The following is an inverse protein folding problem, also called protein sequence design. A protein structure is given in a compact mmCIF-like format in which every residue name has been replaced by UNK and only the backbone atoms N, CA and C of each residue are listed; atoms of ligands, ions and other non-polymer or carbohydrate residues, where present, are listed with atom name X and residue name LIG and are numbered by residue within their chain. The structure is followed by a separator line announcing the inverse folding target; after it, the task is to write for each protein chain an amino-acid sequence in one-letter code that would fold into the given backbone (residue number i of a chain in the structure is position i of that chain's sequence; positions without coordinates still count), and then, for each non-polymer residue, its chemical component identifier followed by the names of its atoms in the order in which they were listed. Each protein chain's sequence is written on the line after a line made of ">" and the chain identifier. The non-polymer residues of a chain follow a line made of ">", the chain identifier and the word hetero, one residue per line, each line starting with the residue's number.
data_IF_017493434347
#
_entry.id   IF_017493434347
#
_cell.length_a   1.000
_cell.length_b   1.000
_cell.length_c   1.000
_cell.angle_alpha   90.00
_cell.angle_beta   90.00
_cell.angle_gamma   90.00
#
_symmetry.space_group_name_H-M   'P 1'
#
loop_
_entity.id
_entity.type
_entity.pdbx_description
1 polymer ?
#
# COMPACT_ATOMS: atom_id res chain seq x y z
N UNK A 1 -6.49 -40.05 31.59
CA UNK A 1 -7.20 -39.42 30.81
C UNK A 1 -6.85 -37.72 31.33
N UNK A 2 -5.68 -37.00 30.91
CA UNK A 2 -5.78 -35.72 31.64
C UNK A 2 -5.78 -34.80 30.57
N UNK A 3 -6.34 -33.66 30.97
CA UNK A 3 -6.35 -32.18 29.82
C UNK A 3 -5.34 -31.30 30.62
N UNK A 4 -5.11 -30.84 29.32
CA UNK A 4 -4.03 -29.62 29.49
C UNK A 4 -4.33 -28.43 28.36
N UNK A 5 -4.99 -27.32 28.32
CA UNK A 5 -5.29 -26.27 27.58
C UNK A 5 -4.17 -25.62 27.70
N UNK A 6 -4.38 -24.64 26.86
CA UNK A 6 -3.79 -23.21 27.11
C UNK A 6 -2.44 -22.88 25.93
N UNK A 7 -2.65 -21.66 25.09
CA UNK A 7 -0.87 -20.72 24.75
C UNK A 7 -1.27 -20.46 23.31
N UNK A 8 -1.88 -19.75 22.52
CA UNK A 8 -1.24 -18.82 21.81
C UNK A 8 -2.71 -17.31 21.65
N UNK A 9 -2.43 -16.47 22.10
CA UNK A 9 -1.59 -15.88 22.15
C UNK A 9 -1.08 -15.09 20.99
N UNK A 10 -1.28 -13.92 20.24
CA UNK A 10 -2.08 -12.69 20.54
C UNK A 10 -2.16 -12.09 19.35
N UNK A 11 -3.22 -10.98 19.80
CA UNK A 11 -3.11 -9.53 19.48
C UNK A 11 -3.26 -9.45 17.67
N UNK A 12 -4.40 -9.43 17.70
CA UNK A 12 -5.11 -8.60 16.28
C UNK A 12 -5.10 -7.25 15.83
N UNK A 13 -4.37 -6.15 16.83
CA UNK A 13 -3.88 -5.14 16.99
C UNK A 13 -2.87 -4.58 16.32
N UNK A 14 -2.68 -4.82 14.95
CA UNK A 14 -1.48 -3.83 14.87
C UNK A 14 -1.92 -3.62 12.85
N UNK A 15 -2.35 -3.13 12.35
CA UNK A 15 -2.49 -2.25 10.98
C UNK A 15 -1.16 -2.30 10.36
N UNK A 16 -1.67 -2.65 8.87
CA UNK A 16 -0.91 -3.12 8.07
C UNK A 16 1.01 -3.02 8.53
N UNK A 17 1.18 -2.43 9.36
CA UNK A 17 3.06 -3.11 9.35
C UNK A 17 2.66 -4.03 10.30
N UNK A 18 1.82 -4.09 10.92
CA UNK A 18 1.55 -5.79 11.77
C UNK A 18 1.51 -6.80 10.99
N UNK A 19 0.77 -6.65 9.80
CA UNK A 19 0.85 -7.66 8.60
C UNK A 19 2.12 -8.34 7.86
N UNK A 20 3.29 -6.56 7.92
CA UNK A 20 4.48 -7.18 7.42
C UNK A 20 5.63 -7.48 8.67
N UNK A 21 5.09 -7.77 9.83
CA UNK A 21 5.61 -8.53 10.34
C UNK A 21 5.77 -9.08 11.43
N UNK A 22 4.71 -9.55 11.53
CA UNK A 22 3.48 -10.58 12.65
C UNK A 22 3.45 -11.78 12.13
N UNK A 23 3.81 -12.06 10.50
CA UNK A 23 3.42 -13.39 9.94
C UNK A 23 5.11 -14.04 9.72
N UNK A 24 4.80 -15.81 10.26
CA UNK A 24 6.13 -16.16 10.19
C UNK A 24 6.49 -16.97 8.83
N UNK A 25 5.61 -16.11 7.77
CA UNK A 25 5.54 -16.55 6.49
C UNK A 25 6.48 -15.83 5.60
N UNK A 26 6.60 -14.26 6.05
CA UNK A 26 7.35 -12.95 5.95
C UNK A 26 8.71 -13.05 6.01
N UNK A 27 8.89 -13.75 7.31
CA UNK A 27 10.48 -14.22 7.32
C UNK A 27 11.29 -14.93 6.48
N UNK A 28 10.02 -16.05 6.03
CA UNK A 28 10.67 -16.77 5.01
C UNK A 28 11.28 -16.36 3.80
N UNK A 29 10.41 -15.00 3.64
CA UNK A 29 10.51 -14.24 1.75
C UNK A 29 11.73 -13.56 1.88
N UNK A 30 11.91 -13.08 3.64
CA UNK A 30 12.99 -12.06 3.19
C UNK A 30 14.79 -12.83 3.20
N UNK A 31 14.66 -14.43 2.98
CA UNK A 31 15.82 -14.84 2.95
C UNK A 31 16.15 -15.87 1.74
N UNK A 32 15.49 -15.60 0.96
CA UNK A 32 15.99 -16.51 -0.87
C UNK A 32 15.96 -15.26 -2.09
N UNK A 33 16.85 -15.38 -2.38
CA UNK A 33 17.40 -14.48 -3.10
C UNK A 33 16.56 -14.22 -4.66
N UNK A 34 15.62 -13.16 -4.19
CA UNK A 34 14.86 -12.14 -5.00
C UNK A 34 13.56 -11.58 -3.56
N UNK A 35 14.73 -10.64 -3.64
CA UNK A 35 13.86 -9.49 -2.71
C UNK A 35 12.80 -8.74 -3.15
N UNK A 36 11.68 -9.21 -3.10
CA UNK A 36 10.58 -8.74 -3.51
C UNK A 36 9.98 -7.68 -2.14
N UNK A 37 10.39 -6.21 -2.36
CA UNK A 37 10.35 -4.84 -1.25
C UNK A 37 8.89 -5.36 -1.63
N UNK A 38 8.18 -4.44 -0.27
CA UNK A 38 7.27 -4.58 -0.17
C UNK A 38 5.68 -3.56 -1.35
N UNK A 39 6.77 -2.46 -2.00
CA UNK A 39 6.66 -1.56 -3.10
C UNK A 39 6.48 -2.54 -4.08
N UNK A 40 7.48 -3.02 -4.42
CA UNK A 40 7.61 -4.10 -5.73
C UNK A 40 6.68 -5.19 -5.58
N UNK A 41 5.67 -5.62 -4.67
CA UNK A 41 4.84 -6.67 -4.43
C UNK A 41 3.43 -5.46 -5.33
N UNK A 42 3.42 -4.54 -4.35
CA UNK A 42 2.04 -3.34 -5.07
C UNK A 42 2.11 -2.92 -5.79
N UNK A 43 3.12 -2.94 -6.65
CA UNK A 43 3.48 -2.07 -8.07
C UNK A 43 3.08 -3.04 -9.27
N UNK A 44 3.79 -4.43 -8.95
CA UNK A 44 3.67 -5.74 -9.54
C UNK A 44 1.90 -5.93 -9.77
N UNK A 45 0.99 -5.92 -8.42
CA UNK A 45 -0.27 -6.33 -8.04
C UNK A 45 -1.24 -5.20 -8.79
N UNK A 46 -0.59 -3.76 -8.79
CA UNK A 46 -0.90 -2.74 -9.63
C UNK A 46 -1.43 -2.98 -11.09
N UNK A 47 0.00 -2.93 -11.88
CA UNK A 47 0.21 -3.31 -12.93
C UNK A 47 -0.52 -5.05 -13.56
N UNK A 48 -0.52 -5.65 -13.00
CA UNK A 48 -1.20 -6.97 -13.42
C UNK A 48 -2.87 -6.52 -13.60
N UNK A 49 -3.47 -6.00 -12.53
CA UNK A 49 -4.59 -5.72 -11.99
C UNK A 49 -4.90 -4.41 -13.67
N UNK A 50 -4.54 -3.47 -13.56
CA UNK A 50 -4.41 -2.54 -15.10
C UNK A 50 -4.62 -3.50 -16.36
N UNK A 51 -3.28 -4.07 -16.47
CA UNK A 51 -3.40 -5.52 -17.79
C UNK A 51 -4.58 -5.94 -17.80
N UNK A 52 -4.79 -6.67 -17.01
CA UNK A 52 -6.37 -8.05 -16.59
C UNK A 52 -7.40 -6.90 -16.57
N UNK A 53 -7.51 -5.72 -16.96
CA UNK A 53 -8.42 -4.78 -17.02
C UNK A 53 -8.66 -4.49 -18.78
N UNK A 54 -7.51 -3.90 -18.77
CA UNK A 54 -6.96 -3.58 -20.45
C UNK A 54 -7.16 -4.66 -21.54
N UNK A 55 -7.44 -5.90 -21.26
CA UNK A 55 -7.61 -7.34 -21.57
C UNK A 55 -9.29 -7.84 -21.52
N UNK A 56 -9.78 -6.66 -21.13
CA UNK A 56 -11.14 -7.11 -20.60
C UNK A 56 -11.57 -8.17 -20.10
N UNK A 57 -10.54 -8.58 -18.84
CA UNK A 57 -10.83 -10.04 -18.53
C UNK A 57 -11.57 -9.64 -17.01
N UNK A 58 -12.05 -11.02 -16.72
CA UNK A 58 -12.89 -10.80 -15.46
C UNK A 58 -11.75 -9.95 -13.85
N UNK A 59 -12.43 -9.52 -13.34
CA UNK A 59 -11.73 -8.91 -12.00
C UNK A 59 -11.89 -10.09 -11.16
N UNK A 60 -10.64 -11.23 -11.19
CA UNK A 60 -10.12 -11.93 -10.09
C UNK A 60 -8.71 -11.85 -9.42
N UNK A 61 -8.21 -12.20 -8.69
CA UNK A 61 -7.22 -11.99 -8.00
C UNK A 61 -5.91 -11.83 -8.63
N UNK A 62 -4.99 -12.15 -8.89
CA UNK A 62 -3.33 -12.03 -9.68
C UNK A 62 -2.84 -12.81 -8.67
N UNK A 63 -2.57 -14.45 -9.48
CA UNK A 63 -1.94 -15.48 -9.46
C UNK A 63 -0.33 -14.79 -8.93
N UNK A 64 0.50 -15.25 -7.94
CA UNK A 64 1.64 -15.42 -7.70
C UNK A 64 2.78 -15.94 -8.11
N UNK A 65 2.76 -16.31 -9.71
CA UNK A 65 3.49 -16.53 -10.57
C UNK A 65 3.19 -15.66 -11.64
N UNK A 66 1.97 -14.68 -11.72
CA UNK A 66 1.97 -13.52 -12.78
C UNK A 66 2.78 -12.49 -12.32
N UNK A 67 2.70 -12.67 -10.82
CA UNK A 67 3.42 -11.37 -9.98
C UNK A 67 5.23 -11.16 -9.79
N UNK A 68 5.63 -12.93 -9.94
CA UNK A 68 7.03 -13.12 -9.87
C UNK A 68 7.42 -12.96 -11.58
N UNK A 69 6.68 -13.00 -12.44
CA UNK A 69 7.21 -12.49 -13.95
C UNK A 69 6.86 -11.07 -14.29
N UNK A 70 6.84 -10.06 -13.07
CA UNK A 70 6.86 -8.87 -13.36
C UNK A 70 8.38 -8.11 -13.17
N UNK A 71 9.31 -7.94 -14.14
CA UNK A 71 10.51 -7.17 -13.79
C UNK A 71 10.44 -6.08 -13.24
N UNK A 72 11.54 -5.21 -12.64
CA UNK A 72 11.51 -4.27 -11.61
C UNK A 72 11.02 -3.48 -12.82
N UNK A 73 11.86 -2.95 -13.88
CA UNK A 73 11.59 -1.70 -14.77
C UNK A 73 10.69 -1.58 -14.92
N UNK A 74 9.43 -2.60 -15.40
CA UNK A 74 8.00 -2.55 -15.18
C UNK A 74 7.48 -1.74 -14.62
N UNK A 75 7.57 -1.77 -13.71
CA UNK A 75 6.65 -1.57 -12.15
C UNK A 75 6.51 0.01 -12.19
N UNK A 76 5.25 0.44 -11.84
CA UNK A 76 4.90 2.07 -12.29
C UNK A 76 5.62 2.81 -11.58
N UNK A 77 5.93 2.92 -10.34
CA UNK A 77 6.94 3.16 -9.56
C UNK A 77 8.38 3.63 -9.71
N UNK A 78 8.73 2.65 -10.86
CA UNK A 78 10.39 2.47 -11.74
C UNK A 78 9.74 3.79 -12.45
N UNK A 79 9.01 4.59 -13.04
CA UNK A 79 9.34 5.98 -13.71
C UNK A 79 9.02 7.06 -13.09
N UNK A 80 9.69 7.93 -13.49
CA UNK A 80 9.38 9.41 -12.42
C UNK A 80 7.97 9.91 -12.43
N UNK A 81 7.86 10.17 -11.33
CA UNK A 81 6.64 11.39 -11.09
C UNK A 81 6.02 12.45 -12.16
N UNK A 82 5.08 13.13 -12.29
CA UNK A 82 4.49 13.96 -13.26
C UNK A 82 5.80 14.95 -13.35
N UNK A 83 5.99 15.44 -12.46
CA UNK A 83 7.25 16.69 -11.76
C UNK A 83 8.51 16.39 -12.34
N UNK A 84 8.99 15.02 -12.58
CA UNK A 84 9.95 14.74 -12.78
C UNK A 84 10.90 13.65 -11.56
N UNK A 85 10.32 14.13 -10.15
CA UNK A 85 10.37 13.70 -8.92
C UNK A 85 10.30 12.51 -9.00
N UNK A 86 10.99 11.82 -7.95
CA UNK A 86 10.83 10.16 -7.44
C UNK A 86 9.79 10.00 -7.34
N UNK A 87 8.98 9.01 -7.72
CA UNK A 87 7.74 8.42 -7.76
C UNK A 87 7.17 7.94 -6.45
N UNK A 88 8.31 7.08 -6.02
CA UNK A 88 8.12 6.24 -4.47
C UNK A 88 7.57 7.50 -3.38
N UNK A 89 8.01 8.48 -3.39
CA UNK A 89 7.58 9.88 -2.91
C UNK A 89 5.98 9.77 -2.74
N UNK A 90 5.16 10.08 -3.93
CA UNK A 90 4.02 10.47 -3.69
C UNK A 90 3.53 8.83 -3.51
N UNK A 91 4.05 7.46 -3.46
CA UNK A 91 3.21 6.54 -2.72
C UNK A 91 3.53 6.40 -1.02
N UNK A 92 4.31 7.04 -0.76
CA UNK A 92 4.60 7.25 0.72
C UNK A 92 3.32 8.13 1.02
N UNK A 93 3.58 9.67 0.47
CA UNK A 93 2.31 10.48 0.79
C UNK A 93 1.16 10.11 0.28
N UNK A 94 0.64 9.03 0.10
CA UNK A 94 -0.56 8.44 -0.70
C UNK A 94 -1.11 7.70 0.52
N UNK A 95 0.13 6.33 0.85
CA UNK A 95 -0.29 5.61 2.35
C UNK A 95 -0.13 6.60 3.04
N UNK A 96 0.62 7.57 3.79
CA UNK A 96 0.06 7.95 4.68
C UNK A 96 -0.96 9.19 5.11
N UNK A 97 -1.41 9.37 3.60
CA UNK A 97 -3.09 10.05 3.70
C UNK A 97 -3.52 8.97 3.80
N UNK A 98 -3.74 8.15 3.33
CA UNK A 98 -4.46 6.90 3.51
C UNK A 98 -4.66 6.66 5.35
N UNK A 99 -3.31 6.18 5.58
CA UNK A 99 -3.75 5.89 7.25
C UNK A 99 -4.19 7.11 8.02
N UNK A 100 -4.34 8.31 7.52
CA UNK A 100 -5.07 9.25 8.04
C UNK A 100 -6.59 9.70 7.65
N UNK A 101 -6.93 8.89 7.63
CA UNK A 101 -8.27 9.13 6.60
C UNK A 101 -9.34 9.09 7.36
N UNK A 102 -9.33 8.58 8.63
CA UNK A 102 -10.31 8.78 9.83
C UNK A 102 -10.34 9.75 10.77
N UNK A 103 -9.12 10.64 10.60
CA UNK A 103 -9.30 12.03 11.18
C UNK A 103 -8.43 12.05 12.43
N UNK A 104 -8.06 10.56 12.83
CA UNK A 104 -7.30 10.18 14.29
C UNK A 104 -6.20 9.89 14.17
N UNK A 105 -5.39 10.38 13.46
CA UNK A 105 -3.71 10.38 14.26
C UNK A 105 -3.97 10.66 15.40
N UNK A 106 -4.04 10.09 16.99
CA UNK A 106 -3.84 10.08 18.50
C UNK A 106 -1.85 10.36 18.73
N UNK A 107 -1.42 11.09 19.41
CA UNK A 107 -0.36 11.15 19.95
C UNK A 107 0.21 9.76 20.42
N UNK A 108 -0.23 8.49 20.65
CA UNK A 108 0.12 7.50 20.86
C UNK A 108 0.54 6.81 19.34
N UNK A 109 -0.44 7.04 18.59
CA UNK A 109 -0.29 6.31 17.08
C UNK A 109 0.76 6.88 16.21
N UNK A 110 1.19 8.46 16.99
CA UNK A 110 1.80 9.37 16.70
C UNK A 110 3.39 8.86 16.89
N UNK A 111 3.27 8.40 17.87
CA UNK A 111 4.72 8.20 18.43
C UNK A 111 4.76 6.26 18.16
N UNK A 112 4.02 5.85 18.08
CA UNK A 112 4.22 4.56 17.26
C UNK A 112 4.49 3.98 15.75
N UNK A 113 4.21 5.60 14.92
CA UNK A 113 4.59 5.61 13.62
C UNK A 113 6.01 6.23 13.86
N UNK A 114 6.27 7.12 14.33
CA UNK A 114 7.76 7.50 15.01
C UNK A 114 8.98 6.50 15.11
N UNK A 115 8.20 5.84 15.96
CA UNK A 115 9.37 4.50 16.55
C UNK A 115 9.50 4.04 15.56
N UNK A 116 8.62 3.49 14.16
CA UNK A 116 8.40 2.58 13.29
C UNK A 116 9.34 2.90 12.20
N UNK A 117 9.45 4.43 11.88
CA UNK A 117 9.90 5.18 10.89
C UNK A 117 11.64 4.93 11.30
N UNK A 118 11.83 5.03 12.44
CA UNK A 118 12.67 4.79 12.98
C UNK A 118 13.93 3.53 13.07
N UNK A 119 12.96 2.73 12.85
CA UNK A 119 13.21 0.82 12.66
C UNK A 119 13.30 1.07 11.46
N UNK A 120 12.98 1.63 10.35
CA UNK A 120 12.98 1.01 9.28
C UNK A 120 14.30 1.36 8.51
N UNK A 121 15.45 1.58 9.72
CA UNK A 121 16.88 2.11 8.70
C UNK A 121 16.66 2.93 7.71
N UNK A 122 16.26 3.75 7.38
CA UNK A 122 16.04 5.25 6.62
C UNK A 122 17.13 6.09 6.72
N UNK A 123 17.21 6.69 5.82
CA UNK A 123 18.22 7.84 5.95
C UNK A 123 17.66 9.13 7.03
N UNK A 124 18.17 9.78 7.37
CA UNK A 124 17.60 11.18 7.65
C UNK A 124 16.82 11.80 7.28
N UNK A 125 16.98 12.18 5.65
CA UNK A 125 16.32 13.23 4.53
C UNK A 125 14.77 11.96 4.65
N UNK A 126 14.82 11.03 4.34
CA UNK A 126 13.77 10.29 4.10
C UNK A 126 13.02 9.93 5.65
N UNK A 127 13.50 10.02 6.70
CA UNK A 127 12.76 10.32 7.78
C UNK A 127 12.38 12.10 8.11
N UNK A 128 12.70 12.43 8.08
CA UNK A 128 12.15 14.01 7.99
C UNK A 128 11.32 14.45 7.19
N UNK A 129 10.86 13.91 5.65
CA UNK A 129 9.91 13.58 4.76
C UNK A 129 8.61 13.03 5.66
N UNK A 130 9.00 11.99 6.06
CA UNK A 130 7.78 11.39 6.27
C UNK A 130 7.19 11.86 7.66
N UNK A 131 8.41 12.59 8.79
CA UNK A 131 7.31 13.32 9.76
C UNK A 131 6.84 14.40 9.24
N UNK A 132 7.43 15.43 8.62
CA UNK A 132 6.54 16.67 7.64
C UNK A 132 5.30 16.12 6.91
N UNK A 133 5.24 14.90 6.71
CA UNK A 133 4.02 14.25 5.70
C UNK A 133 3.10 14.02 7.26
N UNK A 134 3.37 13.38 8.03
CA UNK A 134 2.65 13.44 9.17
C UNK A 134 1.84 14.33 9.89
N UNK A 135 2.57 15.29 10.24
CA UNK A 135 2.01 16.60 10.17
C UNK A 135 0.88 17.87 9.14
N UNK A 136 1.68 17.85 8.26
CA UNK A 136 0.81 18.25 6.81
C UNK A 136 -0.90 17.84 6.98
N UNK A 137 -1.84 18.59 6.77
CA UNK A 137 -3.40 17.91 6.10
C UNK A 137 -2.76 17.01 4.78
N UNK A 138 -3.75 16.20 4.60
CA UNK A 138 -4.42 15.16 3.28
C UNK A 138 -4.12 16.10 2.04
N UNK A 139 -3.59 16.04 0.95
CA UNK A 139 -3.84 16.86 0.13
C UNK A 139 -3.73 15.42 -0.99
N UNK A 140 -4.95 15.26 -1.29
CA UNK A 140 -5.14 14.22 -2.61
C UNK A 140 -5.33 15.00 -3.58
N UNK A 141 -5.38 16.49 -4.26
CA UNK A 141 -5.01 17.18 -5.53
C UNK A 141 -3.93 17.17 -5.44
N UNK A 142 -2.88 17.13 -5.21
CA UNK A 142 -1.27 17.15 -4.87
C UNK A 142 -1.02 15.77 -5.11
N UNK A 143 -1.24 14.83 -4.45
CA UNK A 143 -0.75 13.17 -4.65
C UNK A 143 -1.26 13.18 -6.64
N UNK A 144 -2.50 13.64 -6.55
CA UNK A 144 -3.25 13.02 -8.07
C UNK A 144 -2.66 13.52 -8.95
N UNK A 145 -1.98 14.72 -9.36
CA UNK A 145 -0.75 15.70 -9.61
C UNK A 145 0.06 15.27 -10.12
N UNK A 146 0.58 14.41 -9.39
CA UNK A 146 1.91 13.92 -9.36
C UNK A 146 1.83 12.36 -10.01
N UNK A 147 0.75 12.56 -10.38
CA UNK A 147 0.70 10.69 -11.41
C UNK A 147 0.86 11.09 -12.64
N UNK A 148 2.11 10.93 -13.21
CA UNK A 148 2.28 10.64 -14.87
C UNK A 148 1.37 9.58 -15.63
N UNK A 149 1.05 8.37 -14.94
CA UNK A 149 0.18 7.44 -15.98
C UNK A 149 -0.80 6.52 -15.24
N UNK A 150 -1.78 6.10 -16.25
CA UNK A 150 -2.94 5.36 -15.19
C UNK A 150 -2.09 3.84 -14.40
N UNK A 151 -1.23 3.54 -15.11
CA UNK A 151 -0.65 2.45 -14.06
C UNK A 151 0.01 3.31 -12.89
N UNK A 152 0.34 4.11 -12.59
CA UNK A 152 1.34 4.78 -11.06
C UNK A 152 -0.53 5.25 -10.58
N UNK A 153 -1.33 5.79 -11.49
CA UNK A 153 -2.93 5.66 -10.67
C UNK A 153 -2.96 4.56 -9.86
N UNK A 154 -3.60 3.40 -10.22
CA UNK A 154 -3.46 1.86 -10.42
C UNK A 154 -2.49 2.13 -8.75
N UNK A 155 -0.96 2.52 -8.97
CA UNK A 155 -0.50 1.60 -8.26
C UNK A 155 -0.64 2.52 -6.99
N UNK A 156 -0.88 4.13 -6.94
CA UNK A 156 -1.52 5.18 -5.75
C UNK A 156 -2.38 4.87 -5.27
N UNK A 157 -3.47 4.13 -5.88
CA UNK A 157 -4.83 3.42 -5.14
C UNK A 157 -4.73 2.59 -4.40
N UNK A 158 -3.92 1.61 -5.12
CA UNK A 158 -3.65 0.36 -4.20
C UNK A 158 -2.48 0.64 -3.32
N UNK A 159 -2.14 0.79 -3.09
CA UNK A 159 -1.24 1.57 -2.02
C UNK A 159 -1.31 2.05 -0.53
N UNK A 160 -2.68 2.69 -1.10
CA UNK A 160 -3.58 3.54 -0.17
C UNK A 160 -4.82 2.70 0.31
N UNK A 161 -5.08 1.61 -0.11
CA UNK A 161 -6.49 0.56 -0.26
C UNK A 161 -5.66 -0.10 0.54
N UNK A 162 -4.41 -0.76 0.38
CA UNK A 162 -3.56 -1.33 0.98
C UNK A 162 -3.03 -0.71 2.47
N UNK A 163 -2.74 0.90 3.12
CA UNK A 163 -2.47 0.89 3.90
C UNK A 163 -3.52 1.59 4.90
N UNK A 164 -4.92 1.62 4.71
CA UNK A 164 -5.81 1.19 5.50
C UNK A 164 -6.83 0.17 5.77
N UNK A 165 -7.73 0.31 6.67
CA UNK A 165 -8.60 -1.17 6.66
C UNK A 165 -10.00 -0.53 7.14
N UNK A 166 -10.76 -0.14 5.71
CA UNK A 166 -11.64 0.86 5.30
C UNK A 166 -13.35 0.02 5.74
N UNK A 167 -13.50 -0.01 6.97
CA UNK A 167 -14.06 -0.24 7.42
C UNK A 167 -14.98 0.78 8.14
N UNK A 168 -14.21 2.06 8.03
CA UNK A 168 -14.52 3.38 8.37
C UNK A 168 -15.68 3.89 7.21
N UNK A 169 -16.25 4.43 7.78
CA UNK A 169 -17.14 5.45 6.60
C UNK A 169 -16.39 6.36 5.68
N UNK A 170 -15.29 7.03 6.71
CA UNK A 170 -13.95 8.13 6.36
C UNK A 170 -13.03 7.37 5.50
N UNK A 171 -12.89 6.34 5.40
CA UNK A 171 -11.72 5.87 4.86
C UNK A 171 -12.39 5.67 3.12
N UNK A 172 -13.46 5.18 3.47
CA UNK A 172 -14.13 4.66 2.06
C UNK A 172 -14.51 5.83 1.66
N UNK A 173 -14.70 6.94 2.06
CA UNK A 173 -15.01 8.54 1.66
C UNK A 173 -13.69 8.89 0.76
N UNK A 174 -12.83 8.03 1.32
CA UNK A 174 -11.03 8.93 1.33
C UNK A 174 -10.83 8.19 0.01
N UNK A 175 -11.24 6.70 -0.34
CA UNK A 175 -11.00 6.23 -1.77
C UNK A 175 -11.62 6.51 -2.54
N UNK A 176 -12.83 6.30 -2.63
CA UNK A 176 -13.91 7.31 -3.25
C UNK A 176 -13.04 8.11 -4.33
N UNK A 177 -13.10 9.02 -3.24
CA UNK A 177 -12.52 10.96 -3.31
C UNK A 177 -11.19 10.23 -3.81
N UNK A 178 -10.17 9.44 -3.67
CA UNK A 178 -8.80 9.22 -4.40
C UNK A 178 -8.96 9.12 -5.90
N UNK A 179 -9.62 7.69 -5.61
CA UNK A 179 -10.59 7.40 -7.21
C UNK A 179 -11.08 8.25 -7.98
N UNK A 180 -11.89 8.87 -7.76
CA UNK A 180 -12.29 9.92 -8.27
C UNK A 180 -11.21 10.91 -8.89
N UNK A 181 -10.35 11.44 -8.18
CA UNK A 181 -9.06 12.47 -9.34
C UNK A 181 -8.09 11.81 -9.66
N UNK A 182 -7.71 10.81 -9.57
CA UNK A 182 -6.91 9.91 -10.68
C UNK A 182 -7.60 9.03 -11.82
N UNK A 183 -9.17 9.82 -11.54
CA UNK A 183 -9.99 9.48 -13.39
C UNK A 183 -10.19 7.58 -13.11
N UNK A 184 -10.05 6.89 -12.17
CA UNK A 184 -9.95 5.48 -12.02
C UNK A 184 -11.30 4.94 -12.92
N UNK A 185 -11.49 3.95 -13.85
CA UNK A 185 -12.73 3.62 -14.49
C UNK A 185 -13.24 2.15 -12.99
N UNK A 186 -14.14 2.31 -12.83
CA UNK A 186 -15.06 1.61 -12.22
C UNK A 186 -14.83 0.32 -12.14
N UNK A 187 -14.41 -0.31 -13.12
CA UNK A 187 -14.06 -1.62 -13.35
C UNK A 187 -12.26 -1.96 -13.20
N UNK A 188 -11.35 -0.63 -13.42
CA UNK A 188 -10.21 -1.05 -12.93
C UNK A 188 -10.08 -0.90 -11.64
N UNK A 189 -11.17 -0.16 -11.17
CA UNK A 189 -11.11 -0.34 -9.55
C UNK A 189 -11.54 -1.48 -9.05
N UNK A 190 -12.58 -2.23 -9.25
CA UNK A 190 -12.83 -3.60 -8.94
C UNK A 190 -11.98 -4.61 -9.03
N UNK A 191 -10.81 -4.94 -10.33
CA UNK A 191 -9.39 -4.97 -10.54
C UNK A 191 -8.40 -4.93 -9.44
N UNK A 192 -8.33 -3.77 -9.12
CA UNK A 192 -7.53 -3.50 -7.89
C UNK A 192 -7.98 -4.48 -6.72
N UNK A 193 -9.38 -4.09 -6.40
CA UNK A 193 -9.63 -4.72 -5.01
C UNK A 193 -9.82 -6.12 -4.85
N UNK A 194 -10.01 -6.77 -6.25
CA UNK A 194 -10.10 -8.32 -6.28
C UNK A 194 -8.21 -8.48 -6.26
N UNK A 195 -7.52 -7.66 -6.32
CA UNK A 195 -6.17 -8.06 -6.18
C UNK A 195 -5.49 -8.23 -4.64
N UNK A 196 -6.75 -7.55 -4.03
CA UNK A 196 -6.26 -7.40 -2.73
C UNK A 196 -6.68 -8.49 -1.24
N UNK A 197 -7.84 -8.90 -1.76
CA UNK A 197 -8.64 -10.19 -1.12
C UNK A 197 -8.20 -11.60 -1.52
N UNK A 198 -6.72 -11.66 -1.99
CA UNK A 198 -6.37 -13.12 -2.27
C UNK A 198 -5.95 -13.70 -1.47
N UNK A 199 -5.81 -13.50 -0.16
CA UNK A 199 -5.18 -14.36 0.68
C UNK A 199 -6.44 -15.28 1.61
N UNK A 200 -6.82 -16.06 0.51
CA UNK A 200 -7.49 -17.42 0.67
C UNK A 200 -6.93 -18.65 0.33
#
# INVERSE_FOLDING_TARGET
>A
MSGSGGFMSGAATGGLLGLLLGSKQVRKMTGGALGYGGAAVVGALALKAYQNYQQNKSATGVSPAALAAVPAEALPHALPAADGGPFQLVLIRAMVGAAKADGHIDASEQQRLFSEVERLGLDSEAKAFVFDLLQQPVDLNAISAAVATPEQGAEVYLASRLAMDPDHPAERAYLDALASRLKLPAELRKHLEASVVSEQ
#
